data_IF_689167806665
#
_entry.id   IF_689167806665
#
_cell.length_a   1.000
_cell.length_b   1.000
_cell.length_c   1.000
_cell.angle_alpha   90.00
_cell.angle_beta   90.00
_cell.angle_gamma   90.00
#
_symmetry.space_group_name_H-M   'P 1'
#
loop_
_entity.id
_entity.type
_entity.pdbx_description
1 polymer ?
#
# COMPACT_ATOMS: atom_id res chain seq x y z
N UNK A 1 -26.50 10.18 13.51
CA UNK A 1 -24.92 9.88 14.04
C UNK A 1 -23.75 10.36 12.47
N UNK A 2 -23.75 11.45 12.49
CA UNK A 2 -22.89 12.23 11.81
C UNK A 2 -21.19 11.15 11.55
N UNK A 3 -20.86 10.33 10.72
CA UNK A 3 -20.07 9.79 10.32
C UNK A 3 -18.94 10.90 10.12
N UNK A 4 -17.91 11.25 10.57
CA UNK A 4 -16.64 12.40 10.37
C UNK A 4 -15.82 11.25 9.11
N UNK A 5 -16.15 12.06 7.91
CA UNK A 5 -15.19 11.37 7.07
C UNK A 5 -13.41 11.20 7.48
N UNK A 6 -13.37 9.98 7.39
CA UNK A 6 -11.81 8.84 7.50
C UNK A 6 -10.95 9.87 6.93
N UNK A 7 -10.42 11.19 6.38
CA UNK A 7 -9.58 11.99 5.94
C UNK A 7 -8.53 12.11 7.52
N UNK A 8 -8.82 11.76 8.75
CA UNK A 8 -8.54 12.16 9.31
C UNK A 8 -7.62 11.30 10.45
N UNK A 9 -7.59 9.77 9.03
CA UNK A 9 -6.91 8.57 9.99
C UNK A 9 -5.85 7.93 9.21
N UNK A 10 -5.42 8.69 7.94
CA UNK A 10 -4.45 8.48 7.50
C UNK A 10 -3.00 8.93 8.05
N UNK A 11 -2.26 7.73 8.92
CA UNK A 11 -1.28 8.19 10.10
C UNK A 11 -0.05 8.63 9.42
N UNK A 12 0.34 8.62 7.64
CA UNK A 12 1.43 9.45 6.47
C UNK A 12 1.40 10.77 6.28
N UNK A 13 -0.36 11.03 6.44
CA UNK A 13 -0.84 12.47 6.03
C UNK A 13 -0.67 12.46 4.16
N UNK A 14 -0.98 13.75 4.21
CA UNK A 14 -1.33 13.99 2.53
C UNK A 14 0.19 15.10 2.10
N UNK A 15 1.03 15.01 2.74
CA UNK A 15 1.97 16.06 2.42
C UNK A 15 2.99 15.51 1.07
N UNK A 16 3.73 16.98 0.43
CA UNK A 16 4.46 16.65 -0.35
C UNK A 16 5.76 15.37 -0.32
N UNK A 17 6.31 15.10 0.36
CA UNK A 17 7.46 14.75 1.36
C UNK A 17 6.49 13.09 1.21
N UNK A 18 5.34 13.06 1.38
CA UNK A 18 4.65 11.44 1.64
C UNK A 18 4.60 11.23 -0.15
N UNK A 19 4.00 12.13 -1.05
CA UNK A 19 4.12 11.80 -2.48
C UNK A 19 5.16 11.50 -2.89
N UNK A 20 6.02 12.00 -2.78
CA UNK A 20 7.51 11.45 -3.00
C UNK A 20 7.79 10.05 -2.64
N UNK A 21 7.49 9.70 -1.55
CA UNK A 21 7.95 8.35 -0.88
C UNK A 21 7.19 7.87 -1.29
N UNK A 22 6.14 7.67 -1.67
CA UNK A 22 4.94 6.44 -2.64
C UNK A 22 5.19 6.24 -3.92
N UNK A 23 5.92 7.95 -4.92
CA UNK A 23 6.52 7.71 -6.04
C UNK A 23 8.04 7.05 -5.98
N UNK A 24 8.59 7.05 -5.38
CA UNK A 24 9.89 6.75 -5.15
C UNK A 24 9.85 4.91 -4.51
N UNK A 25 8.83 4.67 -3.68
CA UNK A 25 8.24 3.74 -3.64
C UNK A 25 7.76 2.30 -4.55
N UNK A 26 6.85 2.94 -5.12
CA UNK A 26 6.21 2.07 -6.56
C UNK A 26 7.16 1.97 -7.78
N UNK A 27 7.90 3.09 -7.85
CA UNK A 27 9.31 2.81 -9.17
C UNK A 27 10.14 1.90 -8.48
N UNK A 28 10.70 1.92 -7.16
CA UNK A 28 11.61 0.55 -6.79
C UNK A 28 11.08 -0.53 -6.70
N UNK A 29 9.97 -0.84 -6.46
CA UNK A 29 8.92 -2.27 -6.59
C UNK A 29 8.32 -2.67 -7.78
N UNK A 30 8.61 -1.89 -8.72
CA UNK A 30 7.33 -2.18 -10.17
C UNK A 30 7.97 -3.77 -10.22
N UNK A 31 8.98 -4.20 -10.63
CA UNK A 31 9.03 -5.44 -11.04
C UNK A 31 8.66 -6.95 -9.85
N UNK A 32 9.13 -5.93 -8.94
CA UNK A 32 8.60 -7.10 -7.33
C UNK A 32 7.03 -7.53 -7.78
N UNK A 33 6.03 -6.44 -7.41
CA UNK A 33 4.77 -6.28 -7.10
C UNK A 33 4.26 -6.40 -8.42
N UNK A 34 4.69 -5.80 -9.70
CA UNK A 34 3.74 -6.05 -10.88
C UNK A 34 4.36 -6.60 -11.93
N UNK A 35 5.28 -7.74 -12.18
CA UNK A 35 6.11 -8.07 -12.99
C UNK A 35 5.14 -8.99 -13.30
N UNK A 36 4.03 -9.76 -12.74
CA UNK A 36 2.64 -10.42 -13.37
C UNK A 36 1.31 -9.94 -12.87
N UNK A 37 1.16 -8.72 -13.47
CA UNK A 37 0.00 -8.09 -12.88
C UNK A 37 -0.57 -7.53 -14.44
N UNK A 38 -1.21 -7.58 -14.94
CA UNK A 38 -1.58 -7.19 -16.63
C UNK A 38 -3.40 -7.37 -16.52
N UNK A 39 -4.01 -6.37 -17.32
CA UNK A 39 -5.42 -6.81 -17.60
C UNK A 39 -5.15 -7.00 -19.05
N UNK A 40 -6.22 -7.65 -19.44
CA UNK A 40 -6.85 -8.30 -21.10
C UNK A 40 -7.25 -7.18 -21.32
N UNK A 41 -7.41 -6.52 -23.03
CA UNK A 41 -7.57 -5.58 -23.38
C UNK A 41 -9.27 -5.52 -23.57
N UNK A 42 -9.58 -4.58 -23.03
CA UNK A 42 -11.22 -4.36 -23.37
C UNK A 42 -11.59 -4.66 -21.71
N UNK A 43 -10.71 -4.90 -20.66
CA UNK A 43 -11.06 -5.39 -19.09
C UNK A 43 -11.56 -3.74 -18.72
N UNK A 44 -12.39 -3.70 -17.55
CA UNK A 44 -12.60 -2.56 -16.63
C UNK A 44 -12.16 -2.75 -15.82
N UNK A 45 -11.06 -1.90 -15.00
CA UNK A 45 -10.71 -2.19 -14.13
C UNK A 45 -10.61 -1.28 -13.01
N UNK A 46 -11.26 -1.43 -11.82
CA UNK A 46 -11.43 -0.26 -10.61
C UNK A 46 -9.93 -0.62 -9.74
N UNK A 47 -9.50 0.50 -9.78
CA UNK A 47 -8.54 0.61 -8.66
C UNK A 47 -8.82 1.87 -7.75
N UNK A 48 -8.86 1.37 -6.31
CA UNK A 48 -9.23 1.40 -5.11
C UNK A 48 -8.08 2.43 -4.15
N UNK A 49 -8.34 3.68 -4.11
CA UNK A 49 -7.47 3.97 -2.74
C UNK A 49 -6.04 4.72 -3.88
N UNK A 50 -6.28 5.09 -5.56
CA UNK A 50 -5.02 5.34 -6.33
C UNK A 50 -3.95 5.88 -5.46
N UNK A 51 -4.27 6.98 -4.51
CA UNK A 51 -3.75 8.25 -4.08
C UNK A 51 -3.26 9.36 -5.17
N UNK A 52 -2.05 9.58 -5.47
CA UNK A 52 -1.15 9.89 -6.42
C UNK A 52 -1.03 9.65 -7.89
N UNK A 53 -1.81 8.45 -8.03
CA UNK A 53 -1.59 7.74 -9.22
C UNK A 53 -0.32 6.94 -9.24
N UNK A 54 0.60 6.33 -8.36
CA UNK A 54 2.00 6.25 -8.60
C UNK A 54 1.69 4.68 -9.29
N UNK A 55 0.58 3.86 -8.50
CA UNK A 55 0.34 2.48 -9.44
C UNK A 55 -0.44 2.48 -10.22
N UNK A 56 -1.29 3.28 -10.60
CA UNK A 56 -2.10 3.50 -11.34
C UNK A 56 -1.01 3.54 -12.93
N UNK A 57 -0.46 4.38 -13.32
CA UNK A 57 0.48 4.81 -14.29
C UNK A 57 1.18 3.51 -14.40
N UNK A 58 1.57 2.64 -13.36
CA UNK A 58 2.26 1.19 -13.78
C UNK A 58 1.38 0.37 -14.34
N UNK A 59 0.61 0.54 -13.90
CA UNK A 59 -0.82 -0.74 -14.44
C UNK A 59 -1.18 -0.09 -15.75
N UNK A 60 -1.59 0.97 -16.29
CA UNK A 60 -1.85 1.49 -16.91
C UNK A 60 -1.19 1.17 -18.29
N UNK A 61 0.20 1.50 -18.34
CA UNK A 61 1.70 1.11 -19.01
C UNK A 61 1.36 -0.11 -19.78
N UNK A 62 1.30 -1.57 -18.66
CA UNK A 62 1.71 -2.82 -18.57
C UNK A 62 0.57 -3.15 -19.42
N UNK A 63 -1.01 -2.44 -19.43
CA UNK A 63 -2.24 -2.88 -19.49
C UNK A 63 -2.97 -2.02 -20.70
N UNK A 64 -2.54 -1.29 -21.76
CA UNK A 64 -3.03 -0.35 -22.89
C UNK A 64 -4.15 0.01 -23.55
N UNK A 65 -4.60 -1.76 -23.36
CA UNK A 65 -5.74 -2.06 -24.05
C UNK A 65 -7.14 -2.34 -22.70
N UNK A 66 -7.16 -2.11 -21.64
CA UNK A 66 -7.65 -2.25 -20.61
C UNK A 66 -8.41 -0.94 -19.75
N UNK A 67 -9.54 -0.35 -19.86
CA UNK A 67 -9.58 1.16 -18.85
C UNK A 67 -9.88 0.83 -17.39
N UNK A 68 -8.71 2.01 -16.70
CA UNK A 68 -9.18 1.69 -15.65
C UNK A 68 -10.02 2.95 -14.70
N UNK A 69 -10.44 2.79 -13.58
CA UNK A 69 -11.41 3.83 -13.12
C UNK A 69 -10.79 3.60 -11.91
N UNK A 70 -9.66 4.86 -11.39
CA UNK A 70 -8.96 4.61 -9.96
C UNK A 70 -9.41 6.01 -9.21
N UNK A 71 -9.72 5.34 -8.20
CA UNK A 71 -10.20 6.29 -7.35
C UNK A 71 -9.66 6.43 -6.24
N UNK A 72 -9.69 7.58 -5.34
CA UNK A 72 -9.40 8.23 -3.92
C UNK A 72 -10.33 8.83 -3.26
N UNK A 73 -10.36 9.19 -2.25
CA UNK A 73 -10.98 9.80 -1.17
C UNK A 73 -10.66 11.19 -1.14
N UNK A 74 -9.08 11.81 -1.23
CA UNK A 74 -8.23 12.66 -1.25
C UNK A 74 -8.90 13.51 -2.89
N UNK A 75 -9.47 14.69 -2.73
CA UNK A 75 -9.68 15.44 -3.96
C UNK A 75 -8.25 15.75 -4.59
N UNK A 76 -6.98 16.06 -3.64
CA UNK A 76 -6.09 16.72 -3.91
C UNK A 76 -5.03 15.42 -4.60
N UNK A 77 -4.77 14.53 -4.25
CA UNK A 77 -4.14 13.20 -4.67
C UNK A 77 -5.28 13.11 -6.33
N UNK A 78 -6.03 12.55 -6.19
CA UNK A 78 -6.80 13.07 -7.69
C UNK A 78 -6.30 13.81 -8.97
N UNK A 79 -6.45 14.95 -8.20
CA UNK A 79 -5.62 15.99 -9.10
C UNK A 79 -4.35 16.02 -9.84
N UNK A 80 -3.74 15.41 -8.51
CA UNK A 80 -1.94 14.96 -8.66
C UNK A 80 -1.58 13.68 -9.87
N UNK A 81 -2.56 13.00 -9.47
CA UNK A 81 -2.85 12.01 -10.31
C UNK A 81 -3.32 11.97 -11.86
N UNK A 82 -4.28 12.92 -11.84
CA UNK A 82 -4.53 13.23 -13.35
C UNK A 82 -3.59 14.03 -14.16
N UNK A 83 -2.74 14.92 -13.02
CA UNK A 83 -1.97 15.50 -14.13
C UNK A 83 -0.32 14.73 -14.21
N UNK A 84 -0.40 14.32 -13.57
CA UNK A 84 1.16 12.82 -13.86
C UNK A 84 0.53 11.95 -15.12
N UNK A 85 -0.74 11.30 -15.11
CA UNK A 85 -1.11 10.88 -15.95
C UNK A 85 -1.00 11.02 -17.33
N UNK A 86 -1.72 12.58 -17.87
CA UNK A 86 -1.77 13.16 -18.72
C UNK A 86 -0.46 13.32 -18.82
N UNK A 87 0.92 13.89 -18.03
CA UNK A 87 1.91 14.21 -18.66
C UNK A 87 2.53 13.22 -18.79
N UNK A 88 2.12 11.54 -18.63
CA UNK A 88 2.43 10.32 -18.58
C UNK A 88 1.96 9.64 -20.55
N UNK A 89 0.88 10.54 -20.75
CA UNK A 89 0.41 10.46 -22.24
C UNK A 89 -0.52 9.52 -21.97
N UNK A 90 -1.30 9.02 -21.31
CA UNK A 90 -2.66 7.54 -20.89
C UNK A 90 -3.49 8.55 -21.26
N UNK A 91 -4.16 7.77 -21.76
CA UNK A 91 -5.63 7.43 -22.70
C UNK A 91 -6.66 7.14 -21.41
N UNK A 92 -6.28 5.84 -21.43
CA UNK A 92 -6.97 4.59 -20.57
C UNK A 92 -7.33 4.63 -18.89
N UNK A 93 -7.26 5.43 -18.31
CA UNK A 93 -7.42 6.12 -16.80
C UNK A 93 -8.33 7.45 -16.72
N UNK A 94 -9.34 7.19 -15.80
CA UNK A 94 -10.41 7.76 -15.58
C UNK A 94 -9.98 7.91 -14.16
N UNK A 95 -9.89 9.28 -13.30
CA UNK A 95 -9.99 9.06 -12.24
C UNK A 95 -11.16 10.23 -11.76
N UNK A 96 -11.48 9.28 -10.21
CA UNK A 96 -12.74 10.15 -9.80
C UNK A 96 -12.83 10.06 -7.90
N UNK A 97 -13.07 11.43 -7.50
CA UNK A 97 -13.12 11.04 -6.26
C UNK A 97 -14.14 10.32 -5.41
N UNK A 98 -14.02 9.34 -4.70
CA UNK A 98 -14.90 8.50 -3.92
C UNK A 98 -14.54 7.78 -2.38
N UNK A 99 -15.65 7.63 -1.72
CA UNK A 99 -15.68 6.66 -0.67
C UNK A 99 -15.67 5.35 -1.14
N UNK A 100 -14.57 4.48 -0.53
CA UNK A 100 -14.74 3.35 -0.86
C UNK A 100 -15.65 2.45 -0.10
N UNK A 101 -16.21 2.85 0.81
CA UNK A 101 -17.71 2.78 1.86
C UNK A 101 -18.76 2.90 0.95
N UNK A 102 -18.96 3.97 0.23
CA UNK A 102 -20.23 4.68 -1.16
C UNK A 102 -19.84 4.49 -1.95
N UNK A 103 -19.50 3.59 -2.90
CA UNK A 103 -19.32 3.43 -4.39
C UNK A 103 -20.27 3.73 -5.01
N UNK A 104 -20.38 4.54 -6.31
CA UNK A 104 -21.51 5.04 -6.99
C UNK A 104 -21.42 3.99 -7.99
N UNK A 105 -21.18 3.19 -8.30
CA UNK A 105 -21.27 1.65 -9.35
C UNK A 105 -21.77 0.97 -8.94
N UNK A 106 -22.76 0.44 -10.22
CA UNK A 106 -23.68 -0.43 -10.27
C UNK A 106 -22.51 -2.23 -9.31
N UNK A 107 -23.61 -3.12 -8.83
CA UNK A 107 -23.36 -4.35 -8.94
C UNK A 107 -22.71 -4.73 -10.20
N UNK A 108 -21.58 -5.48 -10.37
CA UNK A 108 -21.17 -5.85 -11.01
C UNK A 108 -20.59 -5.34 -12.27
N UNK A 109 -19.85 -4.22 -12.22
CA UNK A 109 -19.60 -2.89 -13.17
C UNK A 109 -18.34 -3.24 -13.53
N UNK A 110 -17.25 -3.83 -12.90
CA UNK A 110 -15.73 -4.15 -13.43
C UNK A 110 -15.67 -5.42 -13.58
N UNK A 111 -14.50 -6.00 -14.65
CA UNK A 111 -14.01 -6.88 -14.64
C UNK A 111 -12.99 -7.50 -13.68
N UNK A 112 -12.18 -6.29 -12.82
CA UNK A 112 -10.89 -6.42 -12.12
C UNK A 112 -11.03 -4.78 -11.16
N UNK A 113 -10.88 -5.80 -10.20
CA UNK A 113 -11.03 -4.61 -9.06
C UNK A 113 -9.34 -4.82 -8.56
N UNK A 114 -8.28 -3.59 -8.10
CA UNK A 114 -7.27 -3.58 -7.58
C UNK A 114 -6.62 -2.84 -6.58
N UNK A 115 -6.56 -3.18 -5.53
CA UNK A 115 -5.75 -2.29 -4.55
C UNK A 115 -4.52 -2.65 -3.64
N UNK A 116 -4.38 -1.76 -3.21
CA UNK A 116 -2.47 -1.60 -3.17
C UNK A 116 -2.17 -0.86 -1.93
N UNK A 117 -2.10 -1.38 -0.47
CA UNK A 117 -1.33 -0.38 0.51
C UNK A 117 -2.47 0.34 0.80
N UNK A 118 -3.67 -0.31 1.02
CA UNK A 118 -5.38 0.48 1.14
C UNK A 118 -5.71 -0.32 2.60
N UNK A 119 -5.89 -1.63 2.50
CA UNK A 119 -6.38 -2.73 3.72
C UNK A 119 -6.06 -1.81 4.96
N UNK A 120 -4.68 -1.95 4.97
CA UNK A 120 -3.82 -1.40 5.89
C UNK A 120 -4.55 -0.54 6.86
N UNK A 121 -4.84 0.46 6.09
CA UNK A 121 -5.12 1.74 7.05
C UNK A 121 -6.94 2.03 7.38
N UNK A 122 -7.45 0.65 7.06
CA UNK A 122 -8.74 0.45 7.40
C UNK A 122 -9.67 -0.20 8.83
N UNK A 123 -10.33 0.63 9.09
CA UNK A 123 -10.76 -0.04 11.00
C UNK A 123 -11.63 -1.36 9.88
N UNK A 124 -12.27 -1.21 8.51
CA UNK A 124 -13.47 -2.68 8.79
C UNK A 124 -12.91 -2.63 7.23
N UNK A 125 -11.48 -3.45 6.93
CA UNK A 125 -11.34 -4.16 5.75
C UNK A 125 -12.02 -5.28 5.15
N UNK A 126 -13.04 -5.99 6.30
CA UNK A 126 -13.83 -6.99 5.28
C UNK A 126 -14.98 -6.53 5.01
N UNK A 127 -15.66 -4.55 5.41
CA UNK A 127 -17.02 -4.34 4.79
C UNK A 127 -16.23 -4.07 3.98
N UNK A 128 -15.10 -3.00 3.23
CA UNK A 128 -14.12 -2.51 2.11
C UNK A 128 -14.47 -3.88 1.33
N UNK A 129 -13.84 -5.36 1.40
CA UNK A 129 -13.85 -6.42 0.75
C UNK A 129 -15.39 -6.84 -0.05
N UNK A 130 -16.05 -6.46 0.80
CA UNK A 130 -17.93 -7.49 1.12
C UNK A 130 -17.99 -6.10 -0.58
N UNK A 131 -17.81 -5.01 -0.38
CA UNK A 131 -18.15 -3.84 -1.18
C UNK A 131 -17.39 -4.21 -2.71
N UNK A 132 -16.21 -4.65 -2.60
CA UNK A 132 -14.90 -4.61 -4.08
C UNK A 132 -15.73 -6.11 -4.45
N UNK A 133 -16.34 -7.04 -3.76
CA UNK A 133 -17.13 -8.17 -4.42
C UNK A 133 -18.26 -8.11 -4.76
N UNK A 134 -19.39 -6.90 -4.59
CA UNK A 134 -19.99 -6.32 -4.83
C UNK A 134 -20.30 -6.00 -6.75
N UNK A 135 -19.39 -5.22 -6.44
CA UNK A 135 -18.71 -4.34 -7.95
C UNK A 135 -18.38 -5.34 -8.85
N UNK A 136 -17.34 -5.69 -8.21
CA UNK A 136 -16.89 -6.70 -9.35
C UNK A 136 -17.80 -8.01 -10.00
N UNK A 137 -18.04 -8.13 -11.14
CA UNK A 137 -18.59 -9.13 -12.11
C UNK A 137 -18.34 -10.73 -11.75
N UNK A 138 -19.27 -11.78 -11.73
CA UNK A 138 -18.66 -12.90 -11.54
C UNK A 138 -17.67 -13.52 -12.55
N UNK A 139 -17.13 -14.20 -11.91
CA UNK A 139 -15.50 -14.52 -12.71
C UNK A 139 -14.80 -13.62 -13.14
N UNK A 140 -14.79 -12.64 -12.26
CA UNK A 140 -14.26 -11.29 -11.97
C UNK A 140 -12.84 -11.71 -11.23
N UNK A 141 -11.87 -10.65 -11.08
CA UNK A 141 -11.00 -10.99 -10.24
C UNK A 141 -10.42 -9.66 -9.06
N UNK A 142 -9.68 -10.27 -7.92
CA UNK A 142 -9.39 -9.18 -7.21
C UNK A 142 -8.14 -9.69 -6.82
N UNK A 143 -7.04 -8.07 -7.10
CA UNK A 143 -5.68 -8.37 -6.71
C UNK A 143 -5.65 -7.29 -5.21
N UNK A 144 -4.86 -7.80 -4.76
CA UNK A 144 -4.90 -7.19 -3.37
C UNK A 144 -3.22 -7.57 -3.05
N UNK A 145 -2.46 -5.82 -2.75
CA UNK A 145 -1.18 -6.02 -2.49
C UNK A 145 -1.15 -5.16 -0.94
N UNK A 146 -0.59 -6.07 -0.06
CA UNK A 146 -0.55 -5.36 1.65
C UNK A 146 1.17 -5.64 2.18
N UNK A 147 1.39 -4.99 2.60
CA UNK A 147 3.03 -4.88 3.52
C UNK A 147 2.66 -5.62 5.19
N UNK A 148 3.87 -6.04 5.33
CA UNK A 148 3.86 -6.87 6.97
C UNK A 148 4.38 -6.35 7.24
N UNK A 149 4.78 -5.28 8.51
CA UNK A 149 5.97 -4.46 9.20
C UNK A 149 6.40 -5.33 10.06
N UNK A 150 5.72 -6.27 10.64
CA UNK A 150 6.15 -7.32 10.93
C UNK A 150 7.05 -8.13 10.53
N UNK A 151 7.22 -8.42 9.04
CA UNK A 151 8.47 -9.30 8.71
C UNK A 151 9.77 -8.56 8.44
N UNK A 152 9.98 -7.18 8.91
CA UNK A 152 11.32 -7.26 9.15
C UNK A 152 12.46 -7.53 9.80
N UNK A 153 13.47 -7.93 8.83
CA UNK A 153 14.89 -8.35 9.19
C UNK A 153 15.93 -7.79 8.92
N UNK A 154 16.95 -7.41 9.37
CA UNK A 154 17.80 -6.46 8.86
C UNK A 154 19.54 -6.53 9.96
N UNK A 155 20.19 -6.38 9.23
CA UNK A 155 21.43 -6.60 9.99
C UNK A 155 22.58 -5.30 9.58
N UNK A 156 23.04 -4.54 10.40
CA UNK A 156 23.29 -5.36 12.45
C UNK A 156 21.86 -4.95 12.69
N UNK A 157 22.15 -6.73 13.83
CA UNK A 157 20.91 -6.82 14.63
C UNK A 157 20.74 -5.19 15.47
N UNK A 158 19.57 -4.77 16.12
CA UNK A 158 19.57 -3.53 16.86
C UNK A 158 17.74 -4.21 17.17
N UNK A 159 18.02 -4.38 18.67
CA UNK A 159 17.22 -4.08 19.37
C UNK A 159 16.01 -2.75 19.42
N UNK A 160 16.57 -1.70 19.31
CA UNK A 160 16.46 -0.42 19.04
C UNK A 160 15.63 0.10 18.06
N UNK A 161 15.38 -0.59 16.76
CA UNK A 161 15.10 -1.16 15.46
C UNK A 161 13.93 -1.46 15.67
N UNK A 162 13.95 -2.64 16.45
CA UNK A 162 12.47 -3.69 16.62
C UNK A 162 11.85 -2.51 17.39
N UNK A 163 11.81 -2.21 18.34
CA UNK A 163 11.02 -1.19 19.37
C UNK A 163 10.62 0.21 18.63
N UNK A 164 11.21 0.54 17.21
CA UNK A 164 10.94 1.75 16.51
C UNK A 164 9.27 1.30 15.94
N UNK A 165 10.10 0.25 14.91
CA UNK A 165 9.11 -0.70 14.04
C UNK A 165 7.81 -1.04 14.78
N UNK A 166 8.09 -1.41 16.08
CA UNK A 166 7.12 -1.82 17.03
C UNK A 166 5.97 -0.89 17.83
N UNK A 167 6.92 0.29 17.60
CA UNK A 167 6.11 1.83 17.69
C UNK A 167 5.22 2.13 16.55
N UNK A 168 5.80 1.91 15.82
CA UNK A 168 5.35 2.18 14.19
C UNK A 168 3.80 1.40 14.06
N UNK A 169 4.02 -0.03 14.35
CA UNK A 169 2.73 -1.18 14.26
C UNK A 169 1.74 -0.46 15.44
N UNK A 170 2.47 -0.25 16.71
CA UNK A 170 1.35 0.35 17.71
C UNK A 170 0.55 1.56 16.96
N UNK A 171 1.15 2.49 16.55
CA UNK A 171 0.83 3.91 15.96
C UNK A 171 -0.45 3.42 15.32
N UNK A 172 0.07 2.83 14.40
CA UNK A 172 -1.47 2.69 13.22
C UNK A 172 -2.44 1.48 13.78
N UNK A 173 -1.91 0.81 14.55
CA UNK A 173 -3.34 -0.04 15.65
C UNK A 173 -4.66 1.04 16.23
N UNK A 174 -3.58 2.09 16.84
CA UNK A 174 -4.35 2.67 17.31
C UNK A 174 -5.17 3.88 16.40
N UNK A 175 -4.43 4.11 15.58
CA UNK A 175 -5.35 4.94 14.26
C UNK A 175 -6.61 4.32 13.65
N UNK A 176 -6.76 2.51 14.02
CA UNK A 176 -7.49 1.58 13.25
C UNK A 176 -7.35 0.98 12.21
N UNK A 177 -6.06 1.02 11.89
CA UNK A 177 -5.47 0.59 10.94
C UNK A 177 -4.66 -0.67 11.42
N UNK A 178 -4.41 -1.79 10.29
CA UNK A 178 -3.08 -2.86 10.63
C UNK A 178 -2.05 -3.32 9.96
N UNK A 179 -1.10 -2.84 10.68
CA UNK A 179 0.53 -3.10 10.01
C UNK A 179 0.63 -4.37 9.42
N UNK A 180 -0.04 -5.28 10.19
CA UNK A 180 0.28 -6.62 9.68
C UNK A 180 -0.79 -7.49 8.87
N UNK A 181 -1.22 -6.57 8.20
CA UNK A 181 -2.49 -7.22 7.48
C UNK A 181 -2.39 -8.40 6.08
N UNK A 182 -0.90 -7.89 6.07
CA UNK A 182 -0.13 -8.65 4.77
C UNK A 182 0.04 -9.90 4.73
N UNK A 183 0.22 -10.44 6.16
CA UNK A 183 0.23 -12.47 6.55
C UNK A 183 -1.33 -12.40 6.59
N UNK A 184 -2.21 -11.54 6.75
CA UNK A 184 -3.76 -12.04 6.98
C UNK A 184 -4.10 -12.32 5.48
N UNK A 185 -3.86 -11.78 4.05
CA UNK A 185 -4.55 -11.84 3.40
C UNK A 185 -5.44 -13.11 3.17
N UNK A 186 -4.92 -13.85 2.86
CA UNK A 186 -5.35 -15.28 2.76
C UNK A 186 -7.07 -15.84 3.77
N UNK A 187 -7.33 -15.62 4.74
CA UNK A 187 -8.21 -15.78 5.41
C UNK A 187 -9.01 -14.95 5.16
N UNK A 188 -8.63 -13.68 4.99
CA UNK A 188 -9.47 -12.21 5.05
C UNK A 188 -10.24 -12.50 3.69
N UNK A 189 -9.51 -12.97 2.76
CA UNK A 189 -10.03 -12.70 1.26
C UNK A 189 -11.04 -14.31 1.34
N UNK A 190 -10.80 -15.44 2.30
CA UNK A 190 -11.41 -16.03 2.35
C UNK A 190 -12.93 -16.38 2.84
N UNK A 191 -12.54 -15.36 3.96
CA UNK A 191 -13.94 -15.05 5.26
C UNK A 191 -15.05 -13.63 4.55
N UNK A 192 -14.46 -13.31 3.31
CA UNK A 192 -14.97 -12.49 2.17
C UNK A 192 -15.83 -12.84 1.46
N UNK A 193 -15.84 -14.38 1.34
CA UNK A 193 -16.20 -15.42 0.37
C UNK A 193 -15.59 -15.36 -1.11
N UNK A 194 -14.83 -14.28 -1.46
CA UNK A 194 -13.54 -15.00 -2.70
C UNK A 194 -13.33 -16.72 -2.70
N UNK A 195 -13.17 -17.19 -4.01
CA UNK A 195 -13.09 -18.45 -4.04
C UNK A 195 -11.02 -18.57 -4.69
N UNK A 196 -10.66 -19.54 -5.62
CA UNK A 196 -9.47 -19.45 -6.25
C UNK A 196 -8.09 -18.70 -4.99
N UNK A 197 -8.27 -18.17 -3.90
CA UNK A 197 -7.50 -17.44 -3.46
C UNK A 197 -6.03 -17.87 -3.49
N UNK A 198 -5.31 -17.10 -4.27
CA UNK A 198 -3.50 -17.45 -4.13
C UNK A 198 -3.03 -16.25 -3.80
N UNK A 199 -1.90 -16.44 -2.73
CA UNK A 199 -0.95 -15.22 -1.68
C UNK A 199 0.08 -15.87 -2.26
N UNK A 200 1.00 -14.71 -3.00
CA UNK A 200 2.89 -14.79 -2.75
C UNK A 200 3.10 -13.82 -2.04
N UNK A 201 3.93 -14.04 -1.31
CA UNK A 201 5.03 -13.28 -0.55
C UNK A 201 6.13 -12.39 -1.67
N UNK A 202 6.38 -11.24 -1.62
CA UNK A 202 6.70 -10.20 -2.47
C UNK A 202 8.21 -10.22 -1.48
N UNK A 203 9.35 -11.04 -1.47
CA UNK A 203 10.57 -9.83 -0.50
C UNK A 203 11.10 -9.07 -1.13
N UNK A 204 11.44 -8.04 -0.49
CA UNK A 204 12.45 -7.01 -1.00
C UNK A 204 13.62 -7.61 -0.08
N UNK A 205 14.82 -7.62 -0.50
CA UNK A 205 16.36 -8.29 0.03
C UNK A 205 16.82 -6.50 -0.43
N UNK A 206 17.11 -5.87 0.27
CA UNK A 206 18.57 -4.95 0.13
C UNK A 206 19.32 -4.89 0.81
N UNK A 207 20.90 -5.12 0.02
CA UNK A 207 22.26 -5.32 0.41
C UNK A 207 23.27 -4.80 -0.61
N UNK A 208 24.51 -4.23 0.08
CA UNK A 208 25.44 -3.61 -0.83
C UNK A 208 25.55 -3.64 -2.11
N UNK A 209 24.91 -4.97 -3.30
CA UNK A 209 25.15 -5.40 -4.13
C UNK A 209 23.85 -4.55 -4.79
N UNK A 210 23.12 -3.75 -4.12
CA UNK A 210 21.76 -3.11 -4.68
C UNK A 210 21.59 -1.68 -4.14
N UNK A 211 22.70 -0.85 -4.06
CA UNK A 211 22.91 0.40 -3.31
C UNK A 211 21.55 1.09 -3.74
N UNK A 212 20.69 1.02 -4.61
CA UNK A 212 19.30 1.66 -5.12
C UNK A 212 18.42 1.38 -4.76
N UNK A 213 18.15 -0.48 -4.41
CA UNK A 213 16.92 -0.27 -3.73
C UNK A 213 17.29 -0.54 -2.07
N UNK A 214 18.16 -0.33 -1.61
CA UNK A 214 18.83 0.35 -0.31
C UNK A 214 18.57 1.59 -0.22
N UNK A 215 19.22 2.17 -0.85
CA UNK A 215 18.56 4.41 -0.98
C UNK A 215 17.04 4.18 -1.01
N UNK A 216 16.35 3.41 -1.85
CA UNK A 216 14.57 3.64 -2.38
C UNK A 216 14.28 3.56 -1.39
N UNK A 217 14.19 1.89 -1.20
CA UNK A 217 13.28 1.40 -0.08
C UNK A 217 13.54 1.59 1.54
N UNK A 218 14.78 0.94 1.75
CA UNK A 218 15.30 1.00 3.44
C UNK A 218 15.03 2.01 3.53
N UNK A 219 15.39 3.26 3.07
CA UNK A 219 15.89 4.19 3.91
C UNK A 219 15.18 5.63 3.27
N UNK A 220 14.36 5.94 1.79
CA UNK A 220 13.54 6.69 1.83
C UNK A 220 12.15 6.06 1.81
N UNK A 221 11.83 4.85 1.83
CA UNK A 221 10.86 4.64 2.13
C UNK A 221 10.37 3.76 3.86
N UNK A 222 10.88 2.12 4.12
CA UNK A 222 10.62 2.17 5.18
C UNK A 222 11.23 3.41 6.69
N UNK A 223 12.65 3.44 6.40
CA UNK A 223 13.17 4.25 7.78
C UNK A 223 12.21 5.38 7.65
N UNK A 224 12.12 6.16 6.26
CA UNK A 224 11.25 7.37 6.96
C UNK A 224 9.61 7.27 7.57
N UNK A 225 9.39 5.85 6.98
CA UNK A 225 7.51 6.24 7.47
C UNK A 225 7.90 5.52 9.03
N UNK A 226 8.82 5.01 9.36
CA UNK A 226 8.89 4.77 10.95
C UNK A 226 9.62 6.33 11.65
N UNK A 227 10.33 6.74 10.99
CA UNK A 227 10.28 8.05 11.45
C UNK A 227 9.59 9.24 11.74
N UNK A 228 8.74 9.03 10.35
CA UNK A 228 7.47 9.87 10.53
C UNK A 228 6.50 9.90 11.79
N UNK A 229 6.14 8.27 12.53
CA UNK A 229 6.25 8.34 13.47
C UNK A 229 6.34 8.77 14.82
N UNK A 230 7.42 9.59 14.76
CA UNK A 230 7.86 9.57 16.55
C UNK A 230 7.01 10.47 16.74
N UNK A 231 6.52 11.41 16.35
CA UNK A 231 5.85 12.27 17.31
C UNK A 231 4.89 11.59 18.15
N UNK A 232 3.85 11.19 17.03
CA UNK A 232 2.91 10.38 17.81
C UNK A 232 3.37 8.96 19.09
N UNK A 233 4.31 8.24 18.46
CA UNK A 233 4.76 7.20 19.41
C UNK A 233 5.11 7.55 20.75
N UNK A 234 6.18 8.89 20.72
CA UNK A 234 6.77 9.25 21.68
C UNK A 234 4.97 9.82 23.15
N UNK A 235 4.33 10.68 22.29
CA UNK A 235 3.26 11.24 22.86
C UNK A 235 2.09 10.27 23.18
N UNK A 236 2.47 9.39 22.99
CA UNK A 236 1.33 7.84 23.23
C UNK A 236 2.15 6.66 24.11
N UNK A 237 3.28 7.56 24.86
CA UNK A 237 3.80 6.68 25.84
C UNK A 237 4.49 5.00 24.83
N UNK A 238 4.79 5.02 23.44
CA UNK A 238 5.24 3.25 23.28
C UNK A 238 6.48 3.20 23.48
N UNK A 239 7.12 4.43 23.52
CA UNK A 239 8.74 4.63 23.21
C UNK A 239 9.38 5.50 23.82
N UNK A 240 10.21 5.26 24.76
CA UNK A 240 11.35 6.80 24.99
C UNK A 240 12.13 7.30 23.61
N UNK A 241 11.88 8.85 23.95
CA UNK A 241 13.10 9.55 22.21
C UNK A 241 13.82 8.75 22.42
N UNK A 242 14.79 8.72 23.27
CA UNK A 242 16.63 8.10 22.66
C UNK A 242 16.35 7.08 22.20
N UNK A 243 15.85 6.19 22.99
CA UNK A 243 15.48 4.81 22.21
C UNK A 243 14.77 4.79 20.95
N UNK A 244 14.20 5.40 20.80
CA UNK A 244 13.57 5.68 19.33
C UNK A 244 14.22 6.04 17.94
N UNK A 245 15.01 6.98 18.53
CA UNK A 245 16.03 8.02 17.82
C UNK A 245 17.51 7.15 17.72
N UNK A 246 17.48 6.20 18.57
CA UNK A 246 19.01 5.05 18.12
C UNK A 246 18.25 3.86 17.03
N UNK A 247 16.79 3.74 17.61
CA UNK A 247 16.31 2.38 16.37
C UNK A 247 16.10 3.49 15.36
N UNK A 248 16.06 4.33 14.91
CA UNK A 248 15.86 4.68 13.26
C UNK A 248 17.51 5.45 12.73
N UNK A 249 18.66 5.46 13.37
CA UNK A 249 19.83 5.37 13.62
C UNK A 249 19.98 3.84 12.95
N UNK A 250 19.72 3.17 13.39
CA UNK A 250 20.07 1.88 13.36
C UNK A 250 19.65 1.49 12.23
N UNK A 251 18.19 1.69 11.37
CA UNK A 251 17.64 1.56 10.25
C UNK A 251 18.14 1.99 9.26
N UNK A 252 18.73 3.23 9.55
CA UNK A 252 19.83 3.91 8.33
C UNK A 252 21.05 3.12 8.54
N UNK A 253 21.50 2.82 9.12
CA UNK A 253 22.87 1.89 8.97
C UNK A 253 22.81 0.74 8.13
N UNK A 254 21.51 -0.32 8.66
CA UNK A 254 20.97 -1.57 7.78
C UNK A 254 21.23 -1.24 5.98
N UNK A 255 20.76 0.43 5.88
CA UNK A 255 20.91 0.74 4.38
C UNK A 255 22.26 1.04 3.92
N UNK A 256 23.42 0.87 5.06
CA UNK A 256 24.63 0.68 4.50
C UNK A 256 25.60 -0.07 3.28
N UNK A 257 26.52 -0.08 3.05
CA UNK A 257 27.05 -1.01 1.82
C UNK A 257 27.21 -2.53 2.41
N UNK A 258 27.64 -2.64 3.94
CA UNK A 258 27.77 -4.04 4.59
C UNK A 258 26.47 -4.13 5.31
N UNK A 259 25.36 -3.59 4.84
CA UNK A 259 23.93 -3.55 5.94
C UNK A 259 23.03 -4.83 4.79
N UNK A 260 22.54 -4.98 5.85
CA UNK A 260 21.01 -5.86 4.75
C UNK A 260 19.67 -5.49 5.39
N UNK A 261 18.61 -5.27 4.54
CA UNK A 261 17.14 -4.93 4.99
C UNK A 261 16.65 -6.33 4.12
N UNK A 262 15.90 -6.70 4.84
CA UNK A 262 14.39 -7.50 4.40
C UNK A 262 13.03 -7.54 4.81
N UNK A 263 11.99 -7.25 4.00
CA UNK A 263 10.31 -6.56 4.58
C UNK A 263 9.68 -8.16 3.13
N UNK A 264 8.63 -8.37 3.61
CA UNK A 264 7.71 -8.90 2.71
C UNK A 264 6.59 -7.83 2.71
N UNK A 265 6.03 -7.53 1.39
CA UNK A 265 4.55 -7.81 0.73
C UNK A 265 4.09 -9.22 0.49
N UNK A 266 2.74 -9.06 0.84
CA UNK A 266 2.12 -10.07 -0.04
C UNK A 266 0.65 -9.81 -0.86
N UNK A 267 0.96 -10.66 -2.06
CA UNK A 267 0.11 -10.25 -3.08
C UNK A 267 -0.95 -11.38 -2.84
N UNK A 268 -2.31 -10.59 -2.72
CA UNK A 268 -3.26 -12.52 -3.12
C UNK A 268 -4.08 -11.70 -4.44
N UNK A 269 -3.98 -13.03 -5.12
CA UNK A 269 -4.98 -12.96 -6.44
C UNK A 269 -6.37 -13.81 -6.28
N UNK A 270 -7.43 -13.64 -6.19
CA UNK A 270 -8.63 -14.22 -6.02
C UNK A 270 -9.65 -13.89 -7.11
N UNK A 271 -10.72 -14.68 -7.08
CA UNK A 271 -12.06 -14.98 -8.10
C UNK A 271 -13.22 -14.68 -7.29
N UNK A 272 -14.53 -13.96 -7.88
CA UNK A 272 -15.89 -13.66 -7.42
C UNK A 272 -16.72 -15.15 -8.24
N UNK A 273 -17.16 -16.06 -7.42
CA UNK A 273 -17.79 -16.85 -7.66
C UNK A 273 -19.42 -16.51 -8.28
#
# INVERSE_FOLDING_TARGET
MNAQPMMDSYIHGYKGQENERLWDQAGALVELLHHDTTYPAGSRVLEVGCGVGAQTLILARRSPGAHFTSIDISAESIKEAEHKAAAAGLTNVKFEQADIFDLPYKAESFDHVFVCFVLEHLARPDDALAIFKQVLRRGGTITVIEGDHGSTSFCPESVAAHSAIESLIKVQEQAGGNALIGRQLYPLMREAGFHDVRVSPRLVYADGSRPELADAFTRKTFTAMVEGVRGSAITAGLIEPQRFDEGVKALYRAAEPDGVFCYTFFKAISTKS
#
